data_IF_461243440110
#
_entry.id   IF_461243440110
#
_cell.length_a   1.000
_cell.length_b   1.000
_cell.length_c   1.000
_cell.angle_alpha   90.00
_cell.angle_beta   90.00
_cell.angle_gamma   90.00
#
_symmetry.space_group_name_H-M   'P 1'
#
loop_
_entity.id
_entity.type
_entity.pdbx_description
1 polymer ?
#
# COMPACT_ATOMS: atom_id res chain seq x y z
N UNK A 1 4.03 1.21 8.61
CA UNK A 1 2.64 0.47 8.50
C UNK A 1 2.65 -0.20 7.22
N UNK A 2 2.37 -1.49 6.72
CA UNK A 2 1.66 -1.87 5.52
C UNK A 2 0.52 -1.89 4.89
N UNK A 3 0.75 -1.38 4.01
CA UNK A 3 -0.83 -1.58 2.67
C UNK A 3 -0.71 -1.53 1.83
N UNK A 4 -1.63 -2.22 0.69
CA UNK A 4 -1.48 -2.28 -0.29
C UNK A 4 -2.22 -1.43 -1.11
N UNK A 5 -1.92 -1.63 -2.61
CA UNK A 5 -3.45 -0.53 -3.71
C UNK A 5 -4.98 -0.84 -3.26
N UNK A 6 -5.22 -2.06 -3.38
CA UNK A 6 -6.59 -2.80 -3.11
C UNK A 6 -7.25 -2.35 -2.21
N UNK A 7 -6.20 -1.56 -0.75
CA UNK A 7 -6.96 -1.07 0.58
C UNK A 7 -8.19 0.13 -0.21
N UNK A 8 -8.99 0.30 1.24
CA UNK A 8 -9.79 1.19 1.39
C UNK A 8 -9.54 2.92 1.56
N UNK A 9 -8.55 3.13 1.88
CA UNK A 9 -7.73 4.06 1.76
C UNK A 9 -6.19 4.51 1.10
N UNK A 10 -6.08 5.86 -0.13
CA UNK A 10 -5.10 6.02 -0.91
C UNK A 10 -3.88 6.30 0.09
N UNK A 11 -2.83 5.97 -0.54
CA UNK A 11 -1.49 6.05 -0.55
C UNK A 11 -1.15 7.77 0.24
N UNK A 12 -2.06 8.67 -0.40
CA UNK A 12 -2.17 9.92 -0.35
C UNK A 12 -2.51 10.27 0.89
N UNK A 13 -3.75 9.98 1.46
CA UNK A 13 -4.28 10.12 2.46
C UNK A 13 -3.56 9.33 3.95
N UNK A 14 -2.92 8.44 3.79
CA UNK A 14 -2.22 7.67 4.74
C UNK A 14 -0.56 8.94 4.90
N UNK A 15 -0.36 9.08 3.85
CA UNK A 15 0.70 10.13 4.37
C UNK A 15 0.42 11.38 4.78
N UNK A 16 -0.92 11.91 3.95
CA UNK A 16 -1.07 13.23 4.74
C UNK A 16 -1.28 12.81 6.29
N UNK A 17 -1.86 12.07 6.95
CA UNK A 17 -2.26 11.63 8.43
C UNK A 17 -0.73 10.89 8.99
N UNK A 18 -0.05 10.77 8.72
CA UNK A 18 1.20 10.38 8.85
C UNK A 18 2.08 11.66 9.01
N UNK A 19 2.13 12.53 8.15
CA UNK A 19 2.85 13.87 7.95
C UNK A 19 3.01 14.31 9.32
N UNK A 20 1.53 14.56 9.87
CA UNK A 20 1.22 15.46 11.11
C UNK A 20 2.39 15.00 12.54
N UNK A 21 2.28 13.82 12.51
CA UNK A 21 3.07 12.95 13.50
C UNK A 21 4.30 12.37 13.55
N UNK A 22 5.12 13.04 12.49
CA UNK A 22 6.63 12.93 12.47
C UNK A 22 7.39 12.82 11.13
N UNK A 23 8.44 12.78 10.98
CA UNK A 23 9.32 12.46 9.73
C UNK A 23 8.37 11.72 8.85
N UNK A 24 7.78 11.06 7.62
CA UNK A 24 7.32 10.51 7.25
C UNK A 24 8.29 10.16 5.95
N UNK A 25 8.60 8.70 5.88
CA UNK A 25 8.95 7.86 4.23
C UNK A 25 8.18 6.98 3.82
N UNK A 26 8.13 6.44 2.56
CA UNK A 26 7.58 5.73 1.82
C UNK A 26 8.13 4.41 0.96
N UNK A 27 8.27 3.29 0.99
CA UNK A 27 8.82 2.41 0.30
C UNK A 27 7.42 1.28 -0.14
N UNK A 28 7.77 0.86 -1.56
CA UNK A 28 7.09 0.31 -2.37
C UNK A 28 7.53 -0.68 -2.93
N UNK A 29 6.76 -2.02 -2.68
CA UNK A 29 7.34 -3.50 -3.24
C UNK A 29 6.32 -3.65 -4.26
N UNK A 30 6.52 -4.10 -5.73
CA UNK A 30 5.33 -5.03 -6.12
C UNK A 30 5.44 -6.06 -6.41
N UNK A 31 4.20 -6.83 -6.05
CA UNK A 31 4.25 -8.43 -6.02
C UNK A 31 2.66 -8.69 -6.83
N UNK A 32 3.42 -10.05 -7.53
CA UNK A 32 2.96 -10.92 -8.16
C UNK A 32 0.84 -10.64 -7.55
N UNK A 33 -0.11 -10.78 -8.23
CA UNK A 33 -1.04 -10.96 -7.30
C UNK A 33 -1.59 -12.46 -6.31
N UNK A 34 -1.78 -12.74 -5.69
CA UNK A 34 -1.39 -14.44 -5.53
C UNK A 34 -3.40 -14.35 -5.93
N UNK A 35 -3.93 -15.23 -6.60
CA UNK A 35 -4.95 -15.90 -7.32
C UNK A 35 -5.46 -16.96 -6.67
N UNK A 36 -6.49 -16.74 -5.50
CA UNK A 36 -7.12 -17.74 -4.64
C UNK A 36 -7.83 -18.71 -5.74
N UNK A 37 -8.59 -17.81 -6.82
CA UNK A 37 -9.43 -18.35 -7.59
C UNK A 37 -9.35 -18.26 -9.20
N UNK A 38 -8.88 -19.05 -9.83
CA UNK A 38 -8.39 -18.98 -11.32
C UNK A 38 -9.47 -18.31 -12.33
N UNK A 39 -10.29 -18.69 -12.23
CA UNK A 39 -11.27 -18.54 -13.34
C UNK A 39 -12.00 -16.53 -13.61
N UNK A 40 -11.55 -15.64 -12.91
CA UNK A 40 -11.60 -14.52 -13.21
C UNK A 40 -10.13 -13.59 -14.19
N UNK A 41 -11.26 -14.00 -15.70
CA UNK A 41 -9.96 -12.98 -16.75
C UNK A 41 -9.98 -11.66 -16.46
N UNK A 42 -10.28 -10.65 -16.13
CA UNK A 42 -10.60 -9.43 -15.80
C UNK A 42 -10.18 -8.98 -14.42
N UNK A 43 -8.94 -8.96 -13.52
CA UNK A 43 -8.14 -8.73 -12.57
C UNK A 43 -6.80 -8.43 -13.04
N UNK A 44 -6.53 -7.33 -12.09
CA UNK A 44 -5.13 -7.02 -12.63
C UNK A 44 -3.94 -8.26 -11.92
N UNK A 45 -2.62 -8.52 -12.99
CA UNK A 45 -1.85 -9.53 -12.33
C UNK A 45 -1.11 -8.70 -10.91
N UNK A 46 -0.52 -7.46 -10.58
CA UNK A 46 -0.09 -7.51 -9.66
C UNK A 46 -0.46 -6.61 -8.67
N UNK A 47 -0.02 -6.29 -7.44
CA UNK A 47 -0.45 -5.58 -6.36
C UNK A 47 0.23 -4.84 -5.86
N UNK A 48 0.62 -3.51 -5.79
CA UNK A 48 1.50 -2.97 -5.24
C UNK A 48 1.42 -2.75 -3.33
N UNK A 49 2.51 -3.27 -2.96
CA UNK A 49 2.55 -2.94 -1.21
C UNK A 49 3.27 -1.23 -1.14
N UNK A 50 2.65 -0.49 -0.22
CA UNK A 50 2.89 0.39 0.53
C UNK A 50 3.80 0.35 1.47
N UNK A 51 4.95 0.35 2.01
CA UNK A 51 5.43 0.11 3.55
C UNK A 51 5.88 2.09 3.65
N UNK A 52 4.72 2.36 4.68
CA UNK A 52 4.89 3.60 5.48
C UNK A 52 5.41 3.35 6.84
N UNK A 53 6.23 4.34 6.53
CA UNK A 53 7.53 4.90 7.69
C UNK A 53 7.03 5.88 8.43
N UNK A 54 7.13 5.87 9.79
CA UNK A 54 6.90 7.31 10.46
C UNK A 54 7.64 7.12 11.68
N UNK A 55 8.93 7.75 11.47
CA UNK A 55 9.81 8.71 12.61
C UNK A 55 9.47 9.34 13.89
N UNK A 56 8.38 8.69 14.53
CA UNK A 56 8.23 10.12 15.82
C UNK A 56 9.08 10.90 16.31
N UNK A 57 8.97 12.13 16.64
CA UNK A 57 10.09 13.57 17.15
C UNK A 57 9.32 13.07 18.53
#
# INVERSE_FOLDING_TARGET
MSYNNEGLMSSEVIKNIMNKYGRYDLTTTQYQRFKADNNRFNKANSTTEYLHILEKV
#
